data_IF_688291268612
#
_entry.id   IF_688291268612
#
_cell.length_a   1.000
_cell.length_b   1.000
_cell.length_c   1.000
_cell.angle_alpha   90.00
_cell.angle_beta   90.00
_cell.angle_gamma   90.00
#
_symmetry.space_group_name_H-M   'P 1'
#
loop_
_entity.id
_entity.type
_entity.pdbx_description
1 polymer ?
#
# COMPACT_ATOMS: atom_id res chain seq x y z
N UNK A 1 -35.81 8.17 -11.25
CA UNK A 1 -35.16 6.89 -11.24
C UNK A 1 -34.69 6.67 -9.54
N UNK A 2 -34.98 4.73 -9.28
CA UNK A 2 -34.37 4.40 -7.95
C UNK A 2 -33.19 4.75 -7.86
N UNK A 3 -32.43 5.39 -6.64
CA UNK A 3 -31.07 5.98 -6.91
C UNK A 3 -30.47 4.67 -6.28
N UNK A 4 -31.13 3.34 -5.71
CA UNK A 4 -30.37 1.91 -5.34
C UNK A 4 -30.37 1.20 -6.23
N UNK A 5 -30.59 1.59 -7.69
CA UNK A 5 -30.47 0.90 -8.98
C UNK A 5 -29.22 0.93 -10.05
N UNK A 6 -28.58 2.15 -9.32
CA UNK A 6 -27.87 2.85 -10.07
C UNK A 6 -25.93 2.10 -9.33
N UNK A 7 -25.10 1.87 -10.61
CA UNK A 7 -23.67 0.96 -9.84
C UNK A 7 -22.89 2.08 -9.37
N UNK A 8 -22.20 1.91 -8.33
CA UNK A 8 -21.00 2.61 -8.01
C UNK A 8 -20.19 2.73 -8.98
N UNK A 9 -19.80 3.81 -9.59
CA UNK A 9 -18.43 3.86 -10.42
C UNK A 9 -17.09 3.71 -9.84
N UNK A 10 -15.81 2.94 -10.04
CA UNK A 10 -14.47 3.43 -10.19
C UNK A 10 -13.94 3.84 -10.67
N UNK A 11 -13.21 4.52 -10.62
CA UNK A 11 -12.04 5.33 -11.58
C UNK A 11 -10.89 4.59 -11.20
N UNK A 12 -9.70 3.78 -12.10
CA UNK A 12 -8.75 3.00 -11.65
C UNK A 12 -8.97 1.54 -11.33
N UNK A 13 -8.40 0.78 -11.85
CA UNK A 13 -8.23 -1.15 -11.77
C UNK A 13 -6.57 -1.23 -10.99
N UNK A 14 -6.49 -0.26 -10.38
CA UNK A 14 -5.52 -0.36 -9.25
C UNK A 14 -5.80 -1.44 -8.45
N UNK A 15 -4.72 -1.42 -7.24
CA UNK A 15 -5.06 -2.61 -6.29
C UNK A 15 -6.19 -2.03 -5.33
N UNK A 16 -6.21 -0.59 -5.15
CA UNK A 16 -7.42 -0.19 -4.20
C UNK A 16 -8.79 -0.08 -5.55
N UNK A 17 -8.75 0.32 -5.86
CA UNK A 17 -9.96 0.09 -6.91
C UNK A 17 -10.83 -1.02 -7.31
N UNK A 18 -9.79 -1.88 -7.36
CA UNK A 18 -10.25 -3.25 -7.96
C UNK A 18 -10.33 -3.89 -6.04
N UNK A 19 -9.97 -3.49 -4.55
CA UNK A 19 -9.90 -3.73 -4.05
C UNK A 19 -11.95 -3.32 -3.51
N UNK A 20 -12.33 -1.73 -3.85
CA UNK A 20 -13.39 -1.60 -3.53
C UNK A 20 -14.32 -2.39 -4.15
N UNK A 21 -13.94 -2.60 -5.44
CA UNK A 21 -14.72 -3.34 -6.74
C UNK A 21 -15.21 -4.84 -5.32
N UNK A 22 -14.20 -5.30 -5.24
CA UNK A 22 -14.30 -6.72 -4.58
C UNK A 22 -15.37 -6.97 -3.32
N UNK A 23 -15.20 -5.90 -2.13
CA UNK A 23 -15.74 -5.52 -1.37
C UNK A 23 -17.12 -5.46 -1.53
N UNK A 24 -17.61 -4.56 -2.66
CA UNK A 24 -18.99 -4.28 -3.16
C UNK A 24 -19.58 -5.19 -3.45
N UNK A 25 -18.93 -5.92 -4.50
CA UNK A 25 -19.29 -7.22 -5.07
C UNK A 25 -19.89 -8.36 -3.85
N UNK A 26 -18.94 -8.21 -2.86
CA UNK A 26 -19.06 -9.49 -2.01
C UNK A 26 -20.33 -9.31 -1.46
N UNK A 27 -20.89 -7.68 -1.03
CA UNK A 27 -22.12 -7.14 -0.50
C UNK A 27 -23.12 -7.34 -1.53
N UNK A 28 -23.16 -7.83 -2.85
CA UNK A 28 -24.23 -7.66 -3.98
C UNK A 28 -24.83 -6.32 -4.36
N UNK A 29 -23.61 -5.37 -4.38
CA UNK A 29 -23.49 -4.08 -4.62
C UNK A 29 -23.14 -3.92 -6.04
N UNK A 30 -23.53 -3.40 -6.90
CA UNK A 30 -23.53 -3.17 -8.45
C UNK A 30 -22.23 -2.23 -8.72
N UNK A 31 -21.15 -2.68 -9.47
CA UNK A 31 -20.05 -1.89 -9.88
C UNK A 31 -19.91 -1.31 -10.99
N UNK A 32 -18.87 -0.76 -11.71
CA UNK A 32 -18.27 -0.39 -12.96
C UNK A 32 -17.25 0.22 -12.72
N UNK A 33 -16.09 -0.78 -12.98
CA UNK A 33 -14.32 -0.03 -12.25
C UNK A 33 -14.03 0.39 -14.67
N UNK A 34 -13.65 1.27 -14.50
CA UNK A 34 -13.11 2.15 -15.38
C UNK A 34 -11.49 2.32 -15.10
N UNK A 35 -10.79 1.84 -16.39
CA UNK A 35 -8.80 1.72 -16.46
C UNK A 35 -9.03 2.23 -17.55
N UNK A 36 -7.93 4.07 -17.77
CA UNK A 36 -7.27 4.09 -18.83
C UNK A 36 -6.44 3.69 -19.39
N UNK A 37 -5.79 2.26 -18.94
CA UNK A 37 -4.59 1.79 -19.56
C UNK A 37 -5.27 0.27 -20.14
N UNK A 38 -5.24 -0.07 -21.31
CA UNK A 38 -5.46 -1.54 -21.90
C UNK A 38 -5.87 -2.98 -21.56
N UNK A 39 -4.50 -2.71 -20.61
CA UNK A 39 -4.24 -3.56 -19.71
C UNK A 39 -3.67 -3.62 -18.30
N UNK A 40 -3.41 -4.38 -17.11
CA UNK A 40 -3.26 -3.92 -15.88
C UNK A 40 -1.86 -4.08 -15.71
N UNK A 41 -1.43 -2.82 -14.77
CA UNK A 41 0.01 -2.66 -14.56
C UNK A 41 0.90 -3.92 -14.14
N UNK A 42 1.94 -4.15 -15.73
CA UNK A 42 2.67 -5.28 -14.35
C UNK A 42 3.75 -4.72 -13.70
N UNK A 43 3.83 -3.37 -13.10
CA UNK A 43 4.60 -2.68 -12.24
C UNK A 43 4.38 -3.64 -10.62
N UNK A 44 5.00 -3.67 -10.18
CA UNK A 44 5.35 -4.84 -9.16
C UNK A 44 6.14 -3.59 -8.04
N UNK A 45 5.33 -2.28 -7.71
CA UNK A 45 5.97 -1.37 -6.82
C UNK A 45 5.75 -1.72 -5.46
N UNK A 46 4.58 -2.10 -5.19
CA UNK A 46 4.35 -2.56 -3.55
C UNK A 46 4.28 -4.26 -3.25
N UNK A 47 4.19 -4.74 -2.27
CA UNK A 47 4.68 -5.85 -2.24
C UNK A 47 4.38 -6.72 -0.79
N UNK A 48 3.89 -5.57 0.14
CA UNK A 48 3.60 -6.23 1.28
C UNK A 48 2.31 -6.45 2.05
N UNK A 49 1.56 -7.47 2.56
CA UNK A 49 -0.05 -7.18 2.31
C UNK A 49 0.39 -7.84 4.13
N UNK A 50 -0.04 -6.77 4.87
CA UNK A 50 -0.37 -7.13 6.70
C UNK A 50 -1.36 -7.70 7.07
N UNK A 51 -1.34 -8.37 8.20
CA UNK A 51 -2.60 -9.14 8.91
C UNK A 51 -3.71 -8.56 8.80
N UNK A 52 -3.95 -7.27 9.17
CA UNK A 52 -5.17 -6.97 8.89
C UNK A 52 -5.81 -6.52 7.54
N UNK A 53 -4.62 -6.40 6.42
CA UNK A 53 -5.44 -6.57 4.66
C UNK A 53 -6.09 -8.26 4.66
N UNK A 54 -4.86 -9.05 4.78
CA UNK A 54 -5.40 -10.68 4.85
C UNK A 54 -6.69 -10.96 5.25
N UNK A 55 -6.63 -10.31 6.64
CA UNK A 55 -8.64 -10.69 7.24
C UNK A 55 -9.25 -10.20 6.13
N UNK A 56 -9.36 -8.65 5.68
CA UNK A 56 -10.23 -8.44 4.61
C UNK A 56 -10.04 -8.93 3.23
N UNK A 57 -9.28 -9.15 2.88
CA UNK A 57 -9.43 -10.67 1.75
C UNK A 57 -9.94 -11.59 2.04
N UNK A 58 -9.70 -12.35 3.21
CA UNK A 58 -10.68 -13.62 4.00
C UNK A 58 -12.17 -13.32 3.75
N UNK A 59 -12.83 -12.10 4.25
CA UNK A 59 -13.79 -12.06 4.52
C UNK A 59 -14.62 -11.66 2.88
N UNK A 60 -13.41 -11.08 1.94
CA UNK A 60 -14.03 -11.18 0.34
C UNK A 60 -13.52 -12.43 0.24
N UNK A 61 -13.49 -13.26 0.08
CA UNK A 61 -13.35 -14.84 -0.16
C UNK A 61 -12.18 -14.86 -1.12
N UNK A 62 -11.24 -14.03 -1.41
CA UNK A 62 -9.97 -14.21 -2.18
C UNK A 62 -8.77 -14.57 -1.98
N UNK A 63 -8.67 -15.18 -0.50
CA UNK A 63 -7.69 -15.08 0.82
C UNK A 63 -6.62 -16.18 -0.12
N UNK A 64 -7.52 -17.36 -0.24
CA UNK A 64 -6.27 -18.50 -0.46
C UNK A 64 -6.00 -18.39 -2.27
N UNK A 65 -6.62 -17.80 -2.70
CA UNK A 65 -5.59 -17.24 -4.05
C UNK A 65 -4.80 -16.59 -3.91
N UNK A 66 -5.01 -15.44 -3.22
CA UNK A 66 -3.81 -14.33 -2.88
C UNK A 66 -2.42 -14.86 -1.74
N UNK A 67 -3.00 -16.04 -1.08
CA UNK A 67 -1.96 -16.28 -0.32
C UNK A 67 -1.05 -17.62 -1.37
N UNK A 68 -1.74 -18.13 -2.29
CA UNK A 68 -1.41 -18.98 -2.71
C UNK A 68 0.12 -18.80 -3.87
N UNK A 69 -0.19 -17.46 -4.17
CA UNK A 69 0.23 -16.30 -5.52
C UNK A 69 1.50 -15.16 -4.62
N UNK A 70 1.68 -15.39 -3.31
CA UNK A 70 2.56 -14.53 -2.10
C UNK A 70 3.94 -15.64 -1.21
N UNK A 71 4.54 -15.14 -0.80
CA UNK A 71 5.73 -15.58 0.05
C UNK A 71 5.38 -15.16 1.40
N UNK A 72 4.78 -16.32 2.54
CA UNK A 72 4.96 -16.02 3.95
C UNK A 72 6.19 -15.53 4.91
N UNK A 73 5.88 -14.69 5.46
CA UNK A 73 6.90 -14.07 6.40
C UNK A 73 6.43 -13.60 7.44
N UNK A 74 7.23 -15.14 8.54
CA UNK A 74 6.97 -15.10 9.91
C UNK A 74 7.73 -14.42 11.06
N UNK A 75 8.59 -13.68 10.56
CA UNK A 75 9.10 -12.54 11.48
C UNK A 75 9.64 -11.65 10.52
N UNK A 76 10.48 -10.40 11.23
CA UNK A 76 10.80 -9.26 10.50
C UNK A 76 12.38 -9.02 11.08
N UNK A 77 13.07 -8.90 10.38
CA UNK A 77 14.20 -8.00 11.44
C UNK A 77 14.82 -6.97 11.18
N UNK A 78 15.75 -6.14 12.10
CA UNK A 78 16.39 -5.08 12.45
C UNK A 78 17.89 -5.27 12.31
N UNK A 79 18.68 -4.41 11.65
CA UNK A 79 20.23 -4.91 11.27
C UNK A 79 21.11 -3.97 11.32
N UNK A 80 21.71 -3.28 12.22
CA UNK A 80 23.27 -2.71 12.18
C UNK A 80 24.02 -3.11 10.79
N UNK A 81 24.17 -2.08 9.61
CA UNK A 81 24.93 -2.26 8.49
C UNK A 81 26.87 -2.36 9.51
N UNK A 82 26.82 -1.40 9.71
CA UNK A 82 28.41 -1.34 9.91
C UNK A 82 29.30 -2.73 10.77
N UNK A 83 28.43 -3.25 11.63
CA UNK A 83 29.27 -5.05 12.37
C UNK A 83 28.27 -5.86 11.57
N UNK A 84 27.26 -5.83 10.83
CA UNK A 84 26.10 -6.80 10.78
C UNK A 84 25.85 -7.36 11.67
N UNK A 85 25.21 -6.79 12.87
CA UNK A 85 24.90 -7.44 14.29
C UNK A 85 23.30 -7.63 13.64
N UNK A 86 22.68 -8.43 14.54
CA UNK A 86 21.16 -8.45 14.93
C UNK A 86 21.08 -7.65 15.65
N UNK A 87 20.07 -6.22 15.40
CA UNK A 87 19.46 -5.66 16.84
C UNK A 87 18.36 -5.76 17.57
N UNK A 88 17.21 -6.92 16.46
CA UNK A 88 16.02 -7.51 17.04
C UNK A 88 15.45 -8.26 15.96
N UNK A 89 14.70 -9.13 16.49
CA UNK A 89 13.87 -9.98 15.52
C UNK A 89 12.74 -10.11 15.77
N UNK A 90 11.50 -9.40 15.10
CA UNK A 90 9.89 -9.69 15.78
C UNK A 90 9.50 -10.72 15.13
N UNK A 91 8.92 -12.32 15.62
CA UNK A 91 8.43 -12.73 15.22
C UNK A 91 6.95 -12.82 15.53
N UNK A 92 5.79 -12.88 14.24
CA UNK A 92 4.81 -12.85 14.52
C UNK A 92 3.80 -13.70 14.88
N UNK A 93 4.26 -14.73 15.65
CA UNK A 93 3.29 -16.10 16.31
C UNK A 93 3.24 -14.98 17.52
N UNK A 94 3.71 -13.62 18.24
CA UNK A 94 3.18 -13.05 19.00
C UNK A 94 2.02 -12.54 19.15
N UNK A 95 0.94 -12.43 17.96
CA UNK A 95 -0.01 -11.93 17.88
C UNK A 95 -0.77 -13.40 17.16
N UNK A 96 -0.64 -14.76 17.57
CA UNK A 96 -1.32 -15.49 16.88
C UNK A 96 -2.95 -15.49 17.40
N UNK A 97 -2.79 -15.45 18.53
CA UNK A 97 -4.04 -15.02 19.36
C UNK A 97 -5.26 -13.54 19.32
N UNK A 98 -4.40 -12.79 18.11
CA UNK A 98 -5.52 -11.56 17.23
C UNK A 98 -5.42 -11.32 16.09
N UNK A 99 -5.43 -12.10 15.34
CA UNK A 99 -5.48 -12.64 13.80
C UNK A 99 -5.21 -14.20 13.35
N UNK A 100 -6.11 -14.66 12.33
CA UNK A 100 -5.78 -16.09 11.66
C UNK A 100 -4.96 -15.73 11.23
N UNK A 101 -4.14 -14.53 10.55
CA UNK A 101 -2.97 -14.55 9.80
C UNK A 101 -2.12 -14.06 10.17
N UNK A 102 -1.20 -14.35 11.37
CA UNK A 102 0.40 -14.13 12.56
C UNK A 102 1.30 -13.82 11.54
N UNK A 103 1.02 -13.22 10.40
CA UNK A 103 1.94 -13.22 9.13
C UNK A 103 2.26 -12.14 8.56
N UNK A 104 3.23 -11.39 7.28
CA UNK A 104 3.03 -10.32 6.41
C UNK A 104 3.27 -11.90 5.03
N UNK A 105 2.31 -10.52 4.44
CA UNK A 105 2.47 -11.81 2.60
C UNK A 105 3.03 -10.90 1.66
N UNK A 106 4.53 -11.41 1.50
CA UNK A 106 5.12 -10.76 0.27
C UNK A 106 4.54 -10.66 -0.90
N UNK A 107 3.55 -10.42 -1.60
CA UNK A 107 2.92 -10.49 -2.92
C UNK A 107 2.66 -9.58 -3.69
N UNK A 108 3.42 -9.31 -5.09
CA UNK A 108 3.61 -7.93 -5.76
C UNK A 108 2.12 -7.54 -6.11
N UNK A 109 2.09 -6.23 -5.98
CA UNK A 109 0.59 -5.45 -6.34
C UNK A 109 0.02 -5.77 -7.60
N UNK A 110 0.95 -6.56 -8.85
CA UNK A 110 0.68 -6.61 -10.00
C UNK A 110 0.21 -7.75 -10.23
N UNK A 111 0.21 -8.95 -9.20
CA UNK A 111 -0.50 -10.06 -8.73
C UNK A 111 -1.35 -10.26 -8.05
N UNK A 112 -1.53 -8.79 -7.61
CA UNK A 112 -2.94 -8.50 -6.49
C UNK A 112 -3.94 -8.26 -7.76
N UNK A 113 -3.51 -7.62 -8.56
CA UNK A 113 -4.68 -6.76 -9.46
C UNK A 113 -5.53 -8.19 -10.47
N UNK A 114 -4.34 -8.86 -11.01
CA UNK A 114 -4.87 -10.28 -12.10
C UNK A 114 -5.71 -11.21 -11.30
N UNK A 115 -5.64 -11.06 -9.54
CA UNK A 115 -6.76 -12.70 -8.75
C UNK A 115 -7.47 -11.74 -8.63
N UNK A 116 -7.54 -10.07 -8.26
CA UNK A 116 -9.14 -9.48 -8.12
C UNK A 116 -9.66 -9.42 -9.51
N UNK A 117 -9.11 -8.99 -10.70
CA UNK A 117 -9.78 -8.56 -11.49
C UNK A 117 -10.96 -9.39 -12.51
N UNK A 118 -10.56 -10.89 -12.65
CA UNK A 118 -11.24 -12.28 -12.70
C UNK A 118 -12.29 -12.06 -11.61
N UNK A 119 -12.35 -11.86 -10.55
CA UNK A 119 -13.45 -12.11 -9.00
C UNK A 119 -14.25 -11.10 -9.54
N UNK A 120 -14.00 -9.56 -10.04
CA UNK A 120 -15.17 -9.14 -10.37
C UNK A 120 -15.75 -9.54 -11.19
N UNK A 121 -14.90 -9.69 -12.46
CA UNK A 121 -16.05 -9.78 -13.67
C UNK A 121 -16.65 -10.97 -14.06
N UNK A 122 -16.45 -11.98 -12.99
CA UNK A 122 -16.88 -13.23 -13.09
C UNK A 122 -18.60 -13.05 -12.04
N UNK A 123 -18.30 -11.81 -11.20
CA UNK A 123 -19.68 -11.53 -10.37
C UNK A 123 -20.45 -11.07 -11.03
N UNK A 124 -22.07 -11.55 -10.77
CA UNK A 124 -23.35 -10.73 -11.88
C UNK A 124 -23.18 -9.55 -10.82
N UNK A 125 -22.35 -8.53 -10.28
CA UNK A 125 -22.31 -7.28 -9.83
C UNK A 125 -21.17 -6.03 -10.17
N UNK A 126 -20.25 -7.06 -10.89
CA UNK A 126 -19.27 -6.45 -11.35
C UNK A 126 -19.08 -6.09 -13.10
N UNK A 127 -18.32 -5.32 -13.32
CA UNK A 127 -18.10 -4.59 -14.82
C UNK A 127 -16.51 -4.49 -14.57
N UNK A 128 -15.60 -4.27 -15.50
CA UNK A 128 -14.60 -3.81 -15.51
C UNK A 128 -14.34 -3.49 -17.25
N UNK A 129 -14.09 -2.04 -16.96
CA UNK A 129 -13.83 -1.57 -18.53
C UNK A 129 -12.39 -1.08 -18.74
N UNK A 130 -11.64 -1.69 -19.33
CA UNK A 130 -10.05 -0.92 -19.72
C UNK A 130 -10.04 -0.43 -20.65
N UNK A 131 -9.38 0.42 -21.05
CA UNK A 131 -8.65 1.70 -22.22
C UNK A 131 -10.40 2.67 -22.02
N UNK A 132 -10.51 2.77 -20.88
CA UNK A 132 -11.71 4.04 -20.44
C UNK A 132 -11.05 5.25 -19.41
N UNK A 133 -10.31 6.45 -19.98
CA UNK A 133 -9.79 7.13 -19.32
C UNK A 133 -10.83 8.46 -18.65
N UNK A 134 -11.18 8.36 -17.61
CA UNK A 134 -11.74 9.54 -16.70
C UNK A 134 -11.73 11.08 -17.31
N UNK A 135 -12.43 12.01 -17.63
CA UNK A 135 -12.28 13.02 -18.11
C UNK A 135 -13.15 13.83 -17.61
N UNK A 136 -14.14 13.92 -16.97
CA UNK A 136 -14.39 14.61 -15.90
C UNK A 136 -15.74 14.05 -14.94
N UNK A 137 -16.34 14.42 -14.18
CA UNK A 137 -17.60 14.43 -13.55
C UNK A 137 -18.39 15.53 -13.34
N UNK A 138 -19.78 15.35 -13.00
CA UNK A 138 -20.72 16.35 -12.49
C UNK A 138 -21.63 15.15 -11.51
N UNK A 139 -21.67 16.32 -10.34
CA UNK A 139 -22.79 15.34 -9.19
C UNK A 139 -23.95 16.30 -9.60
N UNK A 140 -25.15 15.35 -9.82
CA UNK A 140 -26.49 16.13 -9.93
C UNK A 140 -27.64 15.71 -8.91
N UNK A 141 -26.38 15.64 -7.37
CA UNK A 141 -27.39 15.50 -6.29
C UNK A 141 -28.32 13.81 -6.20
N UNK A 142 -28.64 13.54 -7.18
CA UNK A 142 -29.46 12.22 -7.29
C UNK A 142 -28.58 10.87 -8.10
N UNK A 143 -27.23 11.36 -8.69
CA UNK A 143 -26.58 10.54 -9.19
C UNK A 143 -25.22 11.35 -9.62
N UNK A 144 -24.15 10.45 -10.09
CA UNK A 144 -22.80 11.30 -10.43
C UNK A 144 -22.58 11.00 -11.62
N UNK A 145 -22.92 11.39 -12.94
CA UNK A 145 -22.68 11.89 -14.53
C UNK A 145 -21.02 11.71 -14.81
N UNK A 146 -20.91 10.71 -15.19
CA UNK A 146 -18.93 10.51 -15.47
C UNK A 146 -18.84 10.77 -16.95
N UNK A 147 -18.18 11.61 -17.29
CA UNK A 147 -17.27 11.74 -19.22
C UNK A 147 -16.26 10.80 -18.80
N UNK A 148 -16.17 9.79 -19.73
CA UNK A 148 -15.30 8.69 -20.19
C UNK A 148 -14.73 9.11 -21.89
N UNK A 149 -13.39 8.68 -21.85
CA UNK A 149 -13.19 8.56 -23.02
C UNK A 149 -12.43 7.02 -23.14
N UNK A 150 -12.86 6.71 -24.49
CA UNK A 150 -12.35 5.64 -25.28
C UNK A 150 -11.87 5.80 -26.43
N UNK A 151 -11.70 4.85 -27.35
CA UNK A 151 -11.19 4.70 -28.50
C UNK A 151 -12.04 4.80 -29.43
N UNK A 152 -13.29 5.22 -29.22
CA UNK A 152 -14.11 5.74 -29.79
C UNK A 152 -15.16 7.07 -29.76
N UNK A 153 -14.55 7.37 -28.80
CA UNK A 153 -14.85 8.76 -28.65
C UNK A 153 -15.26 8.95 -26.98
N UNK A 154 -16.01 9.92 -26.74
CA UNK A 154 -16.46 10.62 -25.55
C UNK A 154 -17.84 9.58 -25.09
N UNK A 155 -18.29 9.68 -23.58
CA UNK A 155 -19.08 8.95 -23.37
C UNK A 155 -19.44 9.12 -22.00
N UNK A 156 -20.94 9.06 -21.73
CA UNK A 156 -21.52 9.88 -19.94
C UNK A 156 -21.97 8.37 -19.93
N UNK A 157 -21.50 7.66 -18.48
CA UNK A 157 -22.16 6.77 -17.40
C UNK A 157 -22.52 7.25 -16.49
N UNK A 158 -23.56 7.01 -15.80
CA UNK A 158 -24.15 7.25 -14.19
C UNK A 158 -24.01 6.66 -13.37
N UNK A 159 -23.86 6.72 -12.04
CA UNK A 159 -23.33 6.07 -10.89
C UNK A 159 -23.94 6.97 -10.13
N UNK A 160 -24.01 5.77 -8.73
CA UNK A 160 -25.18 6.44 -7.61
C UNK A 160 -23.71 7.04 -6.98
N UNK A 161 -22.45 6.63 -7.01
CA UNK A 161 -21.24 7.64 -6.50
C UNK A 161 -20.32 7.00 -7.50
N UNK A 162 -19.42 8.22 -7.11
CA UNK A 162 -17.79 8.06 -7.97
C UNK A 162 -17.15 8.07 -7.13
N UNK A 163 -15.72 6.77 -7.19
CA UNK A 163 -15.14 6.21 -6.17
C UNK A 163 -13.57 6.94 -7.25
N UNK A 164 -12.66 7.65 -7.02
CA UNK A 164 -11.71 7.93 -7.48
C UNK A 164 -10.37 7.21 -6.69
N UNK A 165 -10.06 6.54 -7.25
CA UNK A 165 -9.14 5.24 -7.19
C UNK A 165 -7.69 5.43 -8.34
N UNK A 166 -7.89 6.67 -8.74
CA UNK A 166 -6.85 6.59 -10.13
C UNK A 166 -5.16 6.82 -9.68
N UNK A 167 -4.93 7.25 -8.62
CA UNK A 167 -3.33 6.72 -8.17
C UNK A 167 -2.56 8.56 -7.12
N UNK A 168 -1.60 8.70 -7.41
CA UNK A 168 -1.41 9.65 -7.57
C UNK A 168 -1.17 10.89 -7.70
N UNK A 169 -1.69 10.91 -8.98
CA UNK A 169 -2.14 11.42 -9.81
C UNK A 169 -3.15 11.50 -10.50
N UNK A 170 -4.10 11.76 -9.75
CA UNK A 170 -5.27 11.68 -9.65
C UNK A 170 -6.45 12.62 -10.71
N UNK A 171 -6.71 12.25 -11.62
CA UNK A 171 -7.67 13.61 -11.98
C UNK A 171 -9.21 13.84 -11.47
N UNK A 172 -9.62 12.42 -11.05
CA UNK A 172 -10.88 12.60 -10.21
C UNK A 172 -10.72 13.67 -9.37
N UNK A 173 -9.50 13.81 -8.36
CA UNK A 173 -9.26 15.01 -7.20
C UNK A 173 -9.13 15.82 -7.84
N UNK A 174 -7.97 15.94 -8.87
CA UNK A 174 -8.05 17.66 -9.43
C UNK A 174 -9.37 17.94 -10.27
N UNK A 175 -9.65 17.50 -10.54
CA UNK A 175 -11.27 17.81 -11.38
C UNK A 175 -11.99 18.27 -10.03
N UNK A 176 -12.15 17.99 -8.86
CA UNK A 176 -12.54 18.69 -7.72
C UNK A 176 -11.70 19.77 -7.19
N UNK A 177 -11.08 20.23 -7.43
CA UNK A 177 -9.91 21.20 -7.35
C UNK A 177 -9.54 20.98 -5.39
N UNK A 178 -9.43 19.33 -5.11
CA UNK A 178 -9.03 19.17 -3.97
C UNK A 178 -7.22 19.02 -3.78
N UNK A 179 -7.08 19.80 -2.83
CA UNK A 179 -5.42 20.16 -2.78
C UNK A 179 -4.87 18.77 -2.21
N UNK A 180 -3.41 18.59 -2.41
CA UNK A 180 -2.78 17.49 -1.87
C UNK A 180 -1.73 18.51 -1.33
N UNK A 181 -1.92 18.07 0.42
CA UNK A 181 -0.94 18.92 0.97
C UNK A 181 -0.66 17.79 1.53
N UNK A 182 1.02 18.44 1.38
CA UNK A 182 2.24 17.65 1.80
C UNK A 182 3.95 17.92 1.79
N UNK A 183 4.67 17.32 1.38
CA UNK A 183 6.18 17.63 1.11
C UNK A 183 6.48 16.03 0.36
N UNK A 184 7.83 16.28 -0.62
CA UNK A 184 8.46 15.50 -0.99
C UNK A 184 9.92 15.61 -0.29
N UNK A 185 10.19 13.85 0.24
CA UNK A 185 11.55 13.70 0.42
C UNK A 185 12.54 14.54 -0.59
N UNK A 186 13.75 14.22 -0.11
CA UNK A 186 14.78 15.09 -0.56
C UNK A 186 15.37 13.58 -1.21
N UNK A 187 15.87 12.65 -0.33
CA UNK A 187 16.31 11.12 -0.66
C UNK A 187 15.46 10.70 -1.96
N UNK A 188 15.72 9.75 -2.91
CA UNK A 188 15.31 8.85 -3.52
C UNK A 188 15.63 7.56 -2.98
N UNK A 189 14.75 6.68 -3.82
CA UNK A 189 14.80 5.26 -3.48
C UNK A 189 14.78 4.34 -4.83
N UNK A 190 16.25 3.70 -4.72
CA UNK A 190 16.77 2.79 -6.21
C UNK A 190 16.33 1.26 -5.40
N UNK A 191 15.49 0.99 -6.34
CA UNK A 191 14.57 -0.74 -5.75
C UNK A 191 15.34 -1.46 -6.96
N UNK A 192 15.64 -2.67 -6.37
CA UNK A 192 16.46 -3.60 -7.41
C UNK A 192 15.90 -4.78 -7.31
N UNK A 193 15.54 -5.53 -8.41
CA UNK A 193 14.90 -7.12 -8.53
C UNK A 193 16.15 -7.63 -8.75
N UNK A 194 17.02 -8.75 -7.87
CA UNK A 194 17.29 -9.78 -8.33
C UNK A 194 17.33 -11.29 -7.69
N UNK A 195 18.02 -12.08 -8.23
CA UNK A 195 18.23 -13.47 -8.09
C UNK A 195 18.75 -13.73 -6.72
N UNK A 196 19.93 -12.72 -6.14
CA UNK A 196 20.38 -13.23 -4.47
C UNK A 196 19.86 -13.52 -4.06
N UNK A 197 20.06 -14.80 -3.07
CA UNK A 197 20.35 -15.43 -2.20
C UNK A 197 20.83 -15.23 -1.07
N UNK A 198 20.05 -14.03 -0.02
CA UNK A 198 20.89 -13.24 0.92
C UNK A 198 21.46 -14.48 2.33
N UNK A 199 20.31 -15.28 2.32
CA UNK A 199 20.66 -16.70 2.98
C UNK A 199 22.30 -17.24 3.35
N UNK A 200 22.70 -17.47 2.19
CA UNK A 200 24.10 -17.53 1.55
C UNK A 200 25.32 -16.57 2.10
N UNK A 201 25.08 -15.40 2.20
CA UNK A 201 25.84 -13.92 2.56
C UNK A 201 25.45 -13.71 4.07
N UNK A 202 24.29 -13.62 4.53
CA UNK A 202 24.08 -13.23 5.81
C UNK A 202 23.90 -14.01 6.28
N UNK A 203 24.54 -14.58 7.36
CA UNK A 203 24.21 -15.73 8.26
C UNK A 203 22.74 -15.39 8.93
N UNK A 204 21.80 -15.94 9.39
CA UNK A 204 20.44 -15.42 9.73
C UNK A 204 19.35 -14.74 9.17
N UNK A 205 20.08 -14.07 8.33
CA UNK A 205 19.12 -12.91 7.79
C UNK A 205 17.81 -13.29 7.24
N UNK A 206 16.79 -12.16 7.94
CA UNK A 206 15.50 -13.11 7.69
C UNK A 206 15.04 -12.48 6.34
N UNK A 207 13.59 -12.86 5.72
CA UNK A 207 12.97 -12.92 4.39
C UNK A 207 12.74 -10.79 4.01
N UNK A 208 12.33 -10.41 5.53
CA UNK A 208 12.21 -9.10 5.55
C UNK A 208 13.08 -8.27 6.92
N UNK A 209 13.80 -7.29 6.19
CA UNK A 209 15.58 -7.09 6.63
C UNK A 209 14.94 -5.65 6.41
N UNK A 210 15.75 -4.69 7.35
CA UNK A 210 15.44 -3.16 7.40
C UNK A 210 17.29 -2.67 7.85
N UNK A 211 17.99 -3.01 7.34
CA UNK A 211 19.92 -2.83 7.73
C UNK A 211 19.71 -1.41 7.80
N UNK A 212 20.09 -1.15 9.24
CA UNK A 212 20.24 0.86 9.51
C UNK A 212 21.89 1.11 9.00
N UNK A 213 21.41 2.09 8.44
CA UNK A 213 23.15 2.79 8.36
C UNK A 213 22.77 4.13 7.88
N UNK A 214 23.59 5.37 8.52
CA UNK A 214 22.92 7.21 8.52
C UNK A 214 23.11 7.01 7.00
N UNK A 215 24.30 7.00 6.31
CA UNK A 215 24.77 7.24 4.53
C UNK A 215 23.53 6.41 4.28
N UNK A 216 23.71 5.61 3.70
CA UNK A 216 23.44 4.21 3.26
C UNK A 216 22.61 2.94 3.39
N UNK A 217 21.14 3.44 4.26
CA UNK A 217 20.06 1.88 4.63
C UNK A 217 20.17 1.50 3.56
N UNK A 218 19.34 0.13 3.88
CA UNK A 218 19.08 -0.49 3.05
C UNK A 218 17.36 -1.27 3.77
N UNK A 219 16.85 -1.98 2.38
CA UNK A 219 15.80 -2.96 2.82
C UNK A 219 15.73 -4.31 2.14
N UNK A 220 15.69 -5.51 2.57
CA UNK A 220 15.65 -6.61 1.88
C UNK A 220 14.63 -7.14 2.45
N UNK A 221 13.49 -7.29 0.78
CA UNK A 221 12.50 -8.37 0.96
C UNK A 221 12.34 -9.22 0.41
N UNK A 222 12.70 -10.68 0.49
CA UNK A 222 11.70 -11.60 -0.20
C UNK A 222 10.35 -11.95 -1.24
N UNK A 223 10.77 -12.15 -2.08
CA UNK A 223 9.42 -12.64 -3.03
C UNK A 223 9.22 -14.60 -3.37
N UNK A 224 8.71 -14.46 -3.67
CA UNK A 224 8.42 -15.82 -4.81
C UNK A 224 9.65 -15.81 -5.66
N UNK A 225 9.73 -15.07 -6.50
CA UNK A 225 10.95 -15.48 -7.77
C UNK A 225 11.65 -14.64 -7.45
N UNK A 226 12.06 -13.47 -6.70
CA UNK A 226 13.35 -12.63 -6.57
C UNK A 226 13.43 -12.19 -5.24
N UNK A 227 14.11 -11.67 -4.48
CA UNK A 227 14.93 -10.21 -4.03
C UNK A 227 14.63 -8.97 -4.16
N UNK A 228 14.17 -8.07 -3.71
CA UNK A 228 14.01 -6.92 -3.90
C UNK A 228 15.26 -6.10 -2.54
N UNK A 229 15.91 -5.41 -3.50
CA UNK A 229 17.47 -4.67 -2.38
C UNK A 229 16.89 -3.02 -2.76
N UNK A 230 16.02 -2.24 -1.69
CA UNK A 230 15.93 -0.86 -1.55
C UNK A 230 17.16 0.10 -1.22
N UNK A 231 17.47 0.62 -2.16
CA UNK A 231 18.89 1.45 -0.98
C UNK A 231 18.16 2.62 -1.25
N UNK A 232 18.51 3.98 -0.11
CA UNK A 232 18.60 5.12 -0.16
C UNK A 232 19.81 5.90 -0.75
N UNK A 233 19.06 7.06 -1.95
CA UNK A 233 20.00 7.45 -2.65
C UNK A 233 19.67 9.05 -2.36
N UNK A 234 20.82 9.74 -1.74
CA UNK A 234 20.76 11.00 -1.30
C UNK A 234 20.56 12.21 -2.50
N UNK A 235 20.08 12.96 -2.26
CA UNK A 235 19.74 14.25 -3.54
C UNK A 235 20.51 14.42 -4.63
N UNK A 236 21.94 14.74 -4.21
CA UNK A 236 22.81 15.09 -4.95
C UNK A 236 23.80 13.89 -5.59
N UNK A 237 22.98 13.02 -5.36
CA UNK A 237 23.64 11.72 -6.53
C UNK A 237 22.54 11.85 -7.40
N UNK A 238 23.42 11.39 -8.64
CA UNK A 238 22.73 11.51 -10.04
C UNK A 238 22.18 10.39 -10.61
N UNK A 239 21.14 10.56 -10.59
CA UNK A 239 19.41 9.00 -10.50
C UNK A 239 20.28 8.58 -11.78
N UNK A 240 20.45 8.77 -12.89
CA UNK A 240 20.60 8.20 -14.34
C UNK A 240 21.96 6.81 -13.82
N UNK A 241 23.04 7.80 -13.38
CA UNK A 241 24.62 7.18 -12.88
C UNK A 241 24.19 5.99 -11.53
N UNK A 242 22.94 6.25 -11.15
CA UNK A 242 22.76 4.79 -10.19
C UNK A 242 22.02 3.54 -10.59
N UNK A 243 21.73 3.72 -12.28
CA UNK A 243 20.72 2.86 -12.52
C UNK A 243 21.47 2.16 -13.67
N UNK A 244 22.94 2.70 -13.92
CA UNK A 244 23.93 1.92 -14.42
C UNK A 244 24.14 0.51 -14.03
N UNK A 245 24.28 -0.49 -14.74
CA UNK A 245 24.84 -1.81 -14.34
C UNK A 245 25.58 -1.85 -13.63
N UNK A 246 26.54 -1.21 -13.73
CA UNK A 246 27.92 -1.38 -12.77
C UNK A 246 28.17 -0.38 -11.61
N UNK A 247 27.19 0.51 -11.58
CA UNK A 247 26.88 0.98 -10.64
C UNK A 247 26.17 0.68 -9.34
N UNK A 248 25.19 -0.34 -10.24
CA UNK A 248 24.28 -1.33 -9.39
C UNK A 248 25.43 -2.45 -9.09
N UNK A 249 26.18 -2.99 -9.46
CA UNK A 249 26.90 -4.35 -9.31
C UNK A 249 28.07 -4.00 -8.09
N UNK A 250 28.89 -2.59 -8.14
CA UNK A 250 29.35 -1.98 -7.18
C UNK A 250 28.93 -1.81 -6.12
N UNK A 251 27.17 -1.25 -5.80
CA UNK A 251 26.78 -0.89 -4.65
C UNK A 251 26.59 -2.09 -3.78
N UNK A 252 25.61 -3.26 -4.74
CA UNK A 252 26.07 -4.93 -3.95
C UNK A 252 26.90 -4.87 -3.45
N UNK A 253 27.93 -5.26 -4.54
CA UNK A 253 29.10 -5.79 -4.01
C UNK A 253 29.97 -5.26 -2.90
N UNK A 254 29.73 -4.19 -2.43
CA UNK A 254 29.78 -3.02 -1.79
C UNK A 254 29.21 -3.51 0.06
N UNK A 255 27.49 -3.17 -0.18
CA UNK A 255 27.07 -3.82 0.91
C UNK A 255 27.17 -5.45 1.35
N UNK A 256 27.21 -6.51 0.43
CA UNK A 256 27.97 -7.95 0.72
C UNK A 256 29.08 -7.65 1.13
N UNK A 257 29.71 -6.69 0.57
CA UNK A 257 31.63 -6.65 0.80
C UNK A 257 32.23 -8.30 0.02
N UNK A 258 31.82 -8.86 -0.83
CA UNK A 258 32.32 -10.30 -1.36
C UNK A 258 31.91 -9.97 -2.65
N UNK A 259 32.35 -10.45 -3.80
CA UNK A 259 32.37 -10.79 -5.11
C UNK A 259 31.28 -12.08 -5.14
N UNK A 260 30.10 -11.67 -5.78
CA UNK A 260 29.19 -12.62 -6.08
C UNK A 260 28.94 -12.50 -7.62
N UNK A 261 28.82 -13.70 -8.12
CA UNK A 261 27.73 -13.38 -9.34
C UNK A 261 26.69 -13.02 -9.32
N UNK A 262 25.58 -12.33 -9.80
CA UNK A 262 24.66 -12.16 -9.50
C UNK A 262 23.72 -11.59 -10.90
N UNK A 263 21.89 -11.51 -11.09
CA UNK A 263 21.23 -11.43 -12.03
C UNK A 263 20.76 -10.22 -11.46
N UNK A 264 20.55 -9.24 -12.08
CA UNK A 264 19.85 -8.11 -12.09
C UNK A 264 18.23 -8.19 -12.72
N UNK A 265 16.97 -8.27 -12.43
CA UNK A 265 16.30 -8.35 -13.19
C UNK A 265 15.13 -6.98 -13.46
N UNK A 266 15.88 -6.30 -12.76
CA UNK A 266 14.97 -4.83 -12.96
C UNK A 266 15.42 -3.90 -11.95
N UNK A 267 15.51 -2.57 -12.41
CA UNK A 267 15.71 -1.51 -11.63
C UNK A 267 14.81 -0.18 -11.65
N UNK A 268 14.14 0.26 -10.72
CA UNK A 268 13.50 1.29 -10.39
C UNK A 268 14.22 2.65 -9.40
N UNK A 269 13.96 3.54 -9.87
CA UNK A 269 14.13 4.96 -8.91
C UNK A 269 12.87 6.18 -8.87
N UNK A 270 12.56 6.23 -7.93
CA UNK A 270 11.57 7.10 -7.51
C UNK A 270 11.60 8.05 -6.24
N UNK A 271 10.71 9.33 -6.40
CA UNK A 271 11.08 10.23 -5.24
C UNK A 271 9.88 9.60 -4.65
N UNK A 272 10.24 9.99 -3.42
CA UNK A 272 9.33 9.53 -2.04
C UNK A 272 8.54 10.65 -1.69
N UNK A 273 7.21 10.93 -1.74
CA UNK A 273 6.36 11.66 -1.77
C UNK A 273 4.95 11.20 -0.23
N UNK A 274 5.23 11.96 0.22
CA UNK A 274 4.56 12.21 1.92
C UNK A 274 2.90 13.28 1.51
N UNK A 275 1.47 13.12 1.25
CA UNK A 275 0.75 13.99 0.87
C UNK A 275 -0.35 13.06 1.46
N UNK A 276 -1.38 14.38 1.73
CA UNK A 276 -2.80 13.56 1.94
C UNK A 276 -3.96 14.49 1.49
N UNK A 277 -4.72 14.63 0.69
CA UNK A 277 -5.92 15.33 0.32
C UNK A 277 -6.73 16.18 1.46
N UNK A 278 -6.74 17.72 0.93
CA UNK A 278 -7.39 18.22 1.79
C UNK A 278 -9.06 18.04 2.44
N UNK A 279 -9.72 17.26 1.80
CA UNK A 279 -10.57 16.51 1.99
C UNK A 279 -10.73 14.92 0.96
N UNK A 280 -11.20 13.93 1.73
CA UNK A 280 -11.90 12.76 0.67
C UNK A 280 -13.01 12.59 -0.03
N UNK A 281 -14.05 13.67 0.27
CA UNK A 281 -14.99 13.58 -0.06
C UNK A 281 -15.56 15.20 -0.89
N UNK A 282 -16.14 15.12 -2.14
CA UNK A 282 -16.99 15.87 -2.88
C UNK A 282 -18.45 16.04 -2.81
N UNK A 283 -19.73 16.06 -2.44
CA UNK A 283 -20.80 15.33 -2.66
C UNK A 283 -20.88 14.16 -2.60
N UNK A 284 -21.40 13.43 -4.01
CA UNK A 284 -21.02 12.39 -4.35
C UNK A 284 -19.97 11.74 -4.83
N UNK A 285 -18.92 12.08 -4.99
CA UNK A 285 -17.14 11.80 -5.32
C UNK A 285 -16.45 11.32 -4.14
N UNK A 286 -15.93 10.50 -3.88
CA UNK A 286 -15.06 9.97 -2.98
C UNK A 286 -13.88 9.47 -3.59
N UNK A 287 -12.80 9.90 -2.81
CA UNK A 287 -11.16 9.56 -2.98
C UNK A 287 -10.66 8.48 -2.01
N UNK A 288 -10.21 7.33 -2.79
CA UNK A 288 -9.12 6.25 -1.73
C UNK A 288 -8.00 6.25 -2.41
N UNK A 289 -7.02 5.42 -1.38
CA UNK A 289 -5.80 4.69 -1.77
C UNK A 289 -4.90 6.07 -1.89
N UNK A 290 -4.14 5.91 -3.30
CA UNK A 290 -3.31 6.98 -3.23
C UNK A 290 -3.98 8.06 -4.08
N UNK A 291 -5.09 8.54 -4.61
CA UNK A 291 -5.83 9.57 -4.65
C UNK A 291 -6.17 10.43 -3.44
N UNK A 292 -6.10 9.68 -2.62
CA UNK A 292 -6.22 10.19 -1.45
C UNK A 292 -5.12 11.11 -0.25
N UNK A 293 -4.29 10.17 -0.69
CA UNK A 293 -3.03 9.71 0.56
C UNK A 293 -1.67 9.27 0.10
N UNK A 294 -0.70 10.11 0.10
CA UNK A 294 0.44 8.83 -0.32
C UNK A 294 1.66 9.03 0.83
N UNK A 295 2.26 8.13 1.35
CA UNK A 295 3.08 8.09 2.12
C UNK A 295 4.80 7.62 1.83
N UNK A 296 5.58 7.62 2.53
CA UNK A 296 6.91 7.18 1.96
C UNK A 296 6.78 5.29 2.43
N UNK A 297 7.57 4.70 1.58
CA UNK A 297 6.92 3.41 1.86
C UNK A 297 7.68 2.50 3.00
N UNK A 298 8.33 3.33 3.86
CA UNK A 298 8.88 2.44 4.94
C UNK A 298 7.98 1.91 5.70
N UNK A 299 7.75 0.32 5.62
CA UNK A 299 6.87 -0.38 6.31
C UNK A 299 5.59 -1.05 5.29
N UNK A 300 5.82 -0.67 4.38
CA UNK A 300 4.68 -1.05 3.31
C UNK A 300 3.31 -0.90 3.80
N UNK A 301 2.95 0.29 4.24
CA UNK A 301 1.36 0.36 5.07
C UNK A 301 0.77 1.38 3.61
N UNK A 302 1.17 2.03 2.35
CA UNK A 302 0.55 3.10 1.41
C UNK A 302 -0.38 1.93 0.78
N UNK A 303 -0.14 1.18 0.21
CA UNK A 303 -1.22 -0.19 -0.63
C UNK A 303 -2.40 -0.32 0.75
N UNK A 304 -1.60 -1.33 1.61
CA UNK A 304 -2.66 -1.43 2.96
C UNK A 304 -4.04 -0.67 3.17
N UNK A 305 -3.24 0.73 3.61
CA UNK A 305 -4.00 1.83 3.85
C UNK A 305 -5.11 2.32 2.61
N UNK A 306 -5.00 1.90 1.64
CA UNK A 306 -6.06 2.58 0.12
C UNK A 306 -6.94 1.27 0.22
N UNK A 307 -6.66 -0.37 0.52
CA UNK A 307 -7.43 -1.15 0.62
C UNK A 307 -8.24 -1.18 1.95
N UNK A 308 -7.78 -0.60 3.10
CA UNK A 308 -8.13 -0.13 4.11
C UNK A 308 -9.67 0.48 3.92
N UNK A 309 -9.12 1.78 2.95
CA UNK A 309 -10.17 3.00 2.63
C UNK A 309 -10.71 1.95 1.83
N UNK A 310 -11.41 1.12 1.01
CA UNK A 310 -11.78 0.59 0.11
C UNK A 310 -12.88 -0.40 1.16
N UNK A 311 -12.13 -1.64 2.18
CA UNK A 311 -13.07 -1.95 3.34
C UNK A 311 -14.36 -0.71 3.91
N UNK A 312 -13.88 0.22 4.80
CA UNK A 312 -14.38 1.13 5.33
C UNK A 312 -15.20 1.70 4.11
N UNK A 313 -15.11 2.20 3.45
CA UNK A 313 -16.23 3.03 2.26
C UNK A 313 -17.21 1.75 1.83
N UNK A 314 -16.70 0.76 2.02
CA UNK A 314 -17.97 -0.33 1.95
C UNK A 314 -18.82 -1.05 2.73
N UNK A 315 -18.85 -0.18 4.29
CA UNK A 315 -19.12 -0.62 5.26
C UNK A 315 -20.74 0.78 5.20
N UNK A 316 -19.91 1.89 4.50
CA UNK A 316 -20.40 3.19 5.03
C UNK A 316 -21.66 3.81 3.80
N UNK A 317 -21.36 3.10 2.17
CA UNK A 317 -21.95 3.14 1.31
C UNK A 317 -23.14 1.56 1.48
N UNK A 318 -22.92 0.55 2.35
CA UNK A 318 -24.02 -0.54 2.37
C UNK A 318 -24.85 -0.27 3.43
N UNK A 319 -24.79 0.70 3.98
CA UNK A 319 -25.34 1.62 5.11
C UNK A 319 -26.28 2.34 4.59
N UNK A 320 -25.50 3.73 3.91
CA UNK A 320 -26.44 4.57 2.93
C UNK A 320 -27.45 3.59 2.27
N UNK A 321 -27.21 2.69 1.60
CA UNK A 321 -28.08 2.23 0.21
C UNK A 321 -29.16 1.48 1.14
N UNK A 322 -29.05 1.35 2.78
CA UNK A 322 -29.85 0.35 3.26
C UNK A 322 -30.45 1.77 4.16
N UNK A 323 -30.93 3.07 3.30
CA UNK A 323 -31.30 4.29 4.03
C UNK A 323 -31.18 5.19 5.07
N UNK A 324 -29.58 4.75 5.76
CA UNK A 324 -28.84 5.98 6.68
C UNK A 324 -28.53 6.89 5.35
N UNK A 325 -28.00 8.61 6.41
CA UNK A 325 -27.73 9.43 5.88
C UNK A 325 -26.51 9.67 5.04
N UNK A 326 -26.71 10.36 3.59
CA UNK A 326 -24.86 10.60 3.07
C UNK A 326 -23.94 11.56 3.48
N UNK A 327 -24.48 12.19 4.67
CA UNK A 327 -23.33 12.38 6.02
C UNK A 327 -22.26 11.48 6.40
N UNK A 328 -22.76 10.19 6.17
CA UNK A 328 -21.77 8.97 6.84
C UNK A 328 -20.31 9.02 5.81
N UNK A 329 -20.28 9.48 4.41
CA UNK A 329 -19.11 9.57 3.96
C UNK A 329 -18.67 11.27 3.98
N UNK A 330 -18.95 11.99 5.32
CA UNK A 330 -17.99 12.77 5.84
C UNK A 330 -17.45 12.37 6.46
N UNK A 331 -18.39 11.46 7.44
CA UNK A 331 -17.25 10.60 8.76
C UNK A 331 -16.60 9.77 8.18
N UNK A 332 -16.64 9.30 6.76
CA UNK A 332 -16.03 8.30 6.45
C UNK A 332 -14.04 9.35 5.59
N UNK A 333 -14.60 10.36 5.02
CA UNK A 333 -13.67 11.20 4.53
C UNK A 333 -12.61 11.86 5.39
N UNK A 334 -13.22 12.07 7.10
CA UNK A 334 -12.96 12.85 8.52
C UNK A 334 -11.75 11.63 9.16
N UNK A 335 -12.52 10.47 8.94
CA UNK A 335 -11.77 9.03 10.05
C UNK A 335 -10.30 8.80 8.92
N UNK A 336 -10.75 8.38 7.56
CA UNK A 336 -9.98 8.43 6.69
C UNK A 336 -8.49 9.00 6.23
N UNK A 337 -8.90 10.78 6.76
CA UNK A 337 -7.90 11.80 6.99
C UNK A 337 -6.79 11.78 7.86
N UNK A 338 -7.88 11.22 9.13
CA UNK A 338 -7.35 11.56 10.42
C UNK A 338 -6.69 9.84 10.65
N UNK A 339 -6.48 8.97 10.41
CA UNK A 339 -5.68 7.72 9.98
C UNK A 339 -4.82 7.96 9.46
N UNK A 340 -4.60 8.60 7.76
CA UNK A 340 -3.77 8.35 7.08
C UNK A 340 -2.01 9.73 8.05
N UNK A 341 -2.87 10.92 8.28
CA UNK A 341 -2.40 12.15 9.38
C UNK A 341 -1.77 11.31 10.19
N UNK A 342 -2.29 10.79 11.38
CA UNK A 342 -1.92 10.67 12.71
C UNK A 342 -1.08 8.96 12.57
N UNK A 343 -1.90 7.82 11.94
CA UNK A 343 -1.05 6.71 11.89
C UNK A 343 -0.30 6.63 10.72
N UNK A 344 -0.71 6.60 9.70
CA UNK A 344 0.34 6.54 8.43
C UNK A 344 1.54 6.69 8.54
N UNK A 345 1.30 8.49 8.61
CA UNK A 345 2.31 9.43 8.08
C UNK A 345 3.48 8.86 9.73
N UNK A 346 2.75 9.55 10.36
CA UNK A 346 3.51 9.72 11.64
C UNK A 346 4.48 8.03 12.26
N UNK A 347 3.70 6.90 11.33
CA UNK A 347 4.56 5.27 11.59
C UNK A 347 5.79 5.34 10.34
N UNK A 348 5.57 5.66 9.33
CA UNK A 348 6.49 6.11 8.00
C UNK A 348 7.65 6.70 8.50
N UNK A 349 7.42 8.11 8.47
CA UNK A 349 8.18 9.30 8.94
C UNK A 349 9.37 8.39 10.61
N UNK A 350 8.54 8.17 11.04
CA UNK A 350 9.57 7.37 12.43
C UNK A 350 10.79 6.43 11.90
N UNK A 351 9.67 5.56 11.10
CA UNK A 351 10.96 4.20 10.18
C UNK A 351 11.95 4.64 9.73
N UNK A 352 11.73 6.01 8.67
CA UNK A 352 12.66 6.81 8.01
C UNK A 352 13.78 7.04 8.91
N UNK A 353 13.41 8.18 9.80
CA UNK A 353 14.15 9.00 11.10
C UNK A 353 14.90 7.53 11.45
N UNK A 354 14.45 6.59 11.97
CA UNK A 354 15.14 5.38 12.86
C UNK A 354 16.31 5.10 11.59
N UNK A 355 16.19 4.65 10.78
CA UNK A 355 16.45 3.76 9.77
C UNK A 355 17.92 5.33 9.31
N UNK A 356 17.36 6.48 8.85
CA UNK A 356 18.62 7.38 8.63
C UNK A 356 19.48 8.13 9.95
N UNK A 357 18.78 7.39 11.05
CA UNK A 357 19.84 8.28 12.00
C UNK A 357 21.63 8.55 12.00
N UNK A 358 21.92 9.82 11.90
CA UNK A 358 22.70 9.44 12.31
C UNK A 358 23.92 10.06 13.91
N UNK A 359 22.97 10.51 14.31
CA UNK A 359 23.39 10.80 16.28
C UNK A 359 23.90 9.40 16.50
N UNK A 360 24.99 9.14 17.16
CA UNK A 360 25.17 8.05 18.11
C UNK A 360 24.52 7.63 19.03
N UNK A 361 24.20 8.54 20.08
CA UNK A 361 23.01 8.30 21.10
C UNK A 361 21.80 8.10 20.75
N UNK A 362 20.98 8.83 19.56
CA UNK A 362 20.05 8.11 19.39
C UNK A 362 19.97 6.62 18.83
N UNK A 363 20.71 6.55 17.72
CA UNK A 363 21.08 4.85 17.43
C UNK A 363 21.06 3.90 18.27
N UNK A 364 21.56 4.50 19.36
CA UNK A 364 22.06 3.74 20.97
C UNK A 364 20.46 2.88 21.59
N UNK A 365 19.60 4.20 21.86
CA UNK A 365 18.69 4.55 22.54
C UNK A 365 17.93 3.71 21.43
N UNK A 366 17.76 3.88 20.08
CA UNK A 366 16.74 3.42 18.96
C UNK A 366 17.26 1.66 19.61
N UNK A 367 18.49 0.80 19.14
CA UNK A 367 18.86 -0.14 19.42
C UNK A 367 18.47 -1.08 20.66
N UNK A 368 18.39 -0.51 21.72
CA UNK A 368 18.14 -0.78 23.32
C UNK A 368 16.76 -1.40 23.47
N UNK A 369 15.71 0.33 22.75
CA UNK A 369 14.14 0.02 22.65
C UNK A 369 14.24 -1.51 21.83
N UNK A 370 14.12 -1.28 20.49
CA UNK A 370 14.15 -2.81 20.14
C UNK A 370 14.36 -3.56 20.35
N UNK A 371 15.64 -3.51 20.91
CA UNK A 371 16.12 -5.37 22.08
C UNK A 371 15.20 -5.56 23.14
N UNK A 372 15.00 -4.52 23.75
CA UNK A 372 13.56 -4.78 25.01
C UNK A 372 13.12 -4.70 24.77
N UNK A 373 12.48 -4.12 23.50
CA UNK A 373 10.83 -4.47 22.79
C UNK A 373 10.88 -6.51 22.84
N UNK A 374 11.70 -6.77 21.77
CA UNK A 374 11.74 -7.81 21.22
C UNK A 374 12.11 -8.86 22.40
N UNK A 375 12.48 -8.47 23.42
CA UNK A 375 12.92 -9.85 24.77
C UNK A 375 11.66 -9.88 25.11
N UNK A 376 10.63 -9.12 25.42
CA UNK A 376 8.93 -8.98 26.36
C UNK A 376 7.88 -9.32 25.99
N UNK A 377 7.38 -9.94 25.99
CA UNK A 377 6.24 -10.77 25.29
C UNK A 377 5.12 -9.82 24.98
N UNK A 378 4.68 -9.56 25.87
CA UNK A 378 3.48 -8.33 25.72
C UNK A 378 3.93 -6.95 25.18
N UNK A 379 5.54 -6.32 25.21
CA UNK A 379 5.37 -5.29 24.35
C UNK A 379 5.64 -5.78 22.73
N UNK A 380 6.09 -7.02 22.30
CA UNK A 380 6.24 -7.47 20.81
C UNK A 380 4.59 -7.63 20.81
N UNK A 381 4.00 -8.29 21.48
CA UNK A 381 2.68 -8.06 21.02
C UNK A 381 2.11 -6.42 20.69
N UNK A 382 2.25 -5.76 20.87
CA UNK A 382 1.59 -4.38 21.08
C UNK A 382 2.49 -3.74 20.16
N UNK A 383 3.89 -4.31 20.05
CA UNK A 383 4.26 -3.37 18.99
C UNK A 383 4.10 -4.32 17.38
N UNK A 384 3.61 -5.48 17.25
CA UNK A 384 3.17 -5.99 16.22
C UNK A 384 1.81 -5.59 15.81
N UNK A 385 0.75 -5.68 16.97
CA UNK A 385 -0.35 -5.04 16.06
C UNK A 385 -0.48 -4.02 15.42
N UNK A 386 0.70 -2.68 15.94
CA UNK A 386 0.37 -1.65 15.34
C UNK A 386 0.96 -2.00 13.75
N UNK A 387 1.80 -2.75 13.53
CA UNK A 387 2.78 -2.74 12.87
C UNK A 387 1.86 -3.73 11.39
N UNK A 388 0.87 -4.36 12.02
CA UNK A 388 0.25 -5.04 11.67
C UNK A 388 -1.15 -4.47 11.17
N UNK A 389 -1.64 -3.35 11.12
CA UNK A 389 -2.49 -2.31 11.08
C UNK A 389 -4.01 -3.34 12.11
N UNK A 390 -3.67 -3.78 12.78
CA UNK A 390 -4.57 -4.28 13.86
C UNK A 390 -5.76 -3.85 14.45
N UNK A 391 -4.77 -2.39 14.73
CA UNK A 391 -5.19 -1.44 15.53
C UNK A 391 -6.56 -0.50 14.81
N UNK A 392 -6.30 -0.77 13.97
CA UNK A 392 -7.74 -0.02 13.09
C UNK A 392 -8.75 -0.73 13.01
N UNK A 393 -8.93 -2.28 13.34
CA UNK A 393 -10.23 -2.73 14.22
C UNK A 393 -11.04 -1.94 15.93
N UNK A 394 -9.55 -1.94 16.61
CA UNK A 394 -9.70 -1.75 17.66
C UNK A 394 -10.46 -0.25 18.21
N UNK A 395 -10.40 0.42 17.21
CA UNK A 395 -10.71 1.75 17.01
C UNK A 395 -12.14 2.03 16.50
N UNK A 396 -12.25 0.88 15.69
CA UNK A 396 -13.93 0.81 15.71
C UNK A 396 -14.62 0.43 16.63
N UNK A 397 -14.49 -0.64 17.11
CA UNK A 397 -14.81 -1.72 18.44
C UNK A 397 -15.44 -0.45 19.52
N UNK A 398 -14.38 0.85 19.59
CA UNK A 398 -14.35 1.70 20.77
C UNK A 398 -15.63 2.76 20.48
N UNK A 399 -15.72 3.29 19.09
CA UNK A 399 -16.11 3.96 18.58
C UNK A 399 -18.02 3.84 18.76
N UNK A 400 -18.38 2.32 18.18
CA UNK A 400 -19.87 1.90 18.72
C UNK A 400 -20.24 1.29 19.56
#
# INVERSE_FOLDING_TARGET
>A
MDKSLLPIIIVGAGPVGLSLATALISRGIAVKVFEKELELSPEARASTFHPRTLEMFNEWGVINTVLASGYQVDYLQYWERDNRQLIAQFDYKAIANDTPFPFRLQCPQSVLTRVLKPHVETSPYGDVYMGHEFISAEDKGDHVAVTLKNSEGEMIVKGRFLCGADGAHSLVRDSLGIEFIGMTYRDRFLLIASDIDFSQIFENLGPVSYIFDPQEWVIILQLPDVTRIVFRIPEEVDAQAVQESEAIRQRIQNFIAQDIDFKVHSTSIYNVHQRVASRLREGNIILLGDAAHINNPMGGMGMNSGIHDAYHLTDFIERILAGESEDLLDEYSDMRRYYALNHIQQSTDKNYQDMSAEDDSYREKRNQSFRSIAADPARMRDYLIKRSMLDDRIQLENQA
#
